data_IF_073771822319
#
_entry.id   IF_073771822319
#
_cell.length_a   1.000
_cell.length_b   1.000
_cell.length_c   1.000
_cell.angle_alpha   90.00
_cell.angle_beta   90.00
_cell.angle_gamma   90.00
#
_symmetry.space_group_name_H-M   'P 1'
#
loop_
_entity.id
_entity.type
_entity.pdbx_description
1 polymer ?
#
# COMPACT_ATOMS: atom_id res chain seq x y z
N UNK A 1 -24.72 -31.12 25.16
CA UNK A 1 -25.72 -30.08 24.88
C UNK A 1 -24.91 -29.08 23.73
N UNK A 2 -25.11 -28.95 22.55
CA UNK A 2 -24.49 -27.99 22.01
C UNK A 2 -25.55 -26.77 22.00
N UNK A 3 -25.35 -25.84 22.93
CA UNK A 3 -25.84 -24.57 22.47
C UNK A 3 -25.95 -24.14 21.01
N UNK A 4 -26.79 -23.74 20.41
CA UNK A 4 -27.06 -23.13 19.14
C UNK A 4 -26.69 -21.73 19.62
N UNK A 5 -25.24 -20.79 19.82
CA UNK A 5 -25.07 -19.48 19.45
C UNK A 5 -26.63 -18.64 19.19
N UNK A 6 -26.89 -17.82 19.38
CA UNK A 6 -28.38 -17.46 19.05
C UNK A 6 -27.11 -16.71 18.28
N UNK A 7 -27.77 -16.22 16.68
CA UNK A 7 -27.26 -15.36 16.00
C UNK A 7 -27.11 -14.20 16.65
N UNK A 8 -26.00 -13.77 17.06
CA UNK A 8 -25.38 -13.06 16.94
C UNK A 8 -25.52 -11.84 15.83
N UNK A 9 -26.43 -10.72 16.11
CA UNK A 9 -26.59 -9.78 14.97
C UNK A 9 -24.82 -9.74 14.10
N UNK A 10 -25.36 -10.37 13.09
CA UNK A 10 -24.57 -10.05 12.33
C UNK A 10 -24.15 -8.47 11.65
N UNK A 11 -23.10 -7.88 12.09
CA UNK A 11 -23.02 -6.28 12.23
C UNK A 11 -23.04 -6.71 10.72
N UNK A 12 -23.36 -6.32 9.68
CA UNK A 12 -23.32 -6.06 8.13
C UNK A 12 -21.86 -5.22 8.18
N UNK A 13 -20.80 -5.37 7.09
CA UNK A 13 -20.00 -5.15 7.58
C UNK A 13 -20.93 -3.64 6.61
N UNK A 14 -19.77 -2.76 7.43
CA UNK A 14 -19.84 -0.96 7.21
C UNK A 14 -19.25 -0.29 5.79
N UNK A 15 -19.32 -0.19 5.36
CA UNK A 15 -18.56 0.75 4.19
C UNK A 15 -17.84 1.54 5.05
N UNK A 16 -16.78 1.99 5.02
CA UNK A 16 -15.54 2.75 5.30
C UNK A 16 -16.44 4.15 4.86
N UNK A 17 -16.07 5.35 5.79
CA UNK A 17 -16.66 6.86 5.56
C UNK A 17 -15.86 7.11 4.40
N UNK A 18 -16.74 7.46 3.10
CA UNK A 18 -15.84 8.39 2.22
C UNK A 18 -14.41 9.50 2.34
N UNK A 19 -13.44 9.06 1.79
CA UNK A 19 -12.49 9.90 1.69
C UNK A 19 -12.35 11.27 1.47
N UNK A 20 -13.56 11.64 0.64
CA UNK A 20 -14.14 12.82 0.26
C UNK A 20 -15.38 12.68 -0.63
N UNK A 21 -15.98 13.73 -1.15
CA UNK A 21 -17.42 13.58 -1.60
C UNK A 21 -17.28 12.93 -3.13
N UNK A 22 -17.56 11.67 -3.21
CA UNK A 22 -17.30 11.05 -4.49
C UNK A 22 -18.02 11.65 -5.69
N UNK A 23 -17.78 11.79 -6.94
CA UNK A 23 -18.53 11.59 -8.24
C UNK A 23 -19.21 10.41 -8.50
N UNK A 24 -18.70 9.09 -8.47
CA UNK A 24 -19.23 8.44 -8.45
C UNK A 24 -19.23 7.21 -6.81
N UNK A 25 -20.63 6.63 -6.49
CA UNK A 25 -20.34 5.70 -5.28
C UNK A 25 -21.40 4.77 -5.92
N UNK A 26 -21.07 3.34 -6.20
CA UNK A 26 -21.81 2.39 -6.26
C UNK A 26 -21.25 1.03 -6.01
N UNK A 27 -22.04 -0.22 -6.01
CA UNK A 27 -21.88 -1.43 -5.65
C UNK A 27 -21.86 -2.28 -6.91
N UNK A 28 -20.48 -3.16 -6.93
CA UNK A 28 -20.54 -4.48 -7.81
C UNK A 28 -21.07 -5.09 -7.40
N UNK A 29 -22.27 -6.25 -7.46
CA UNK A 29 -22.85 -7.02 -6.55
C UNK A 29 -22.43 -8.39 -7.42
N UNK A 30 -21.80 -9.55 -6.20
CA UNK A 30 -21.11 -10.94 -6.19
C UNK A 30 -21.60 -11.05 -7.54
N UNK A 31 -20.35 -11.73 -8.29
CA UNK A 31 -20.60 -12.52 -9.25
C UNK A 31 -20.79 -11.75 -10.79
N UNK A 32 -20.28 -10.03 -10.97
CA UNK A 32 -20.91 -9.37 -11.69
C UNK A 32 -19.91 -8.56 -11.83
N UNK A 33 -19.80 -7.87 -12.86
CA UNK A 33 -18.76 -6.42 -12.96
C UNK A 33 -19.34 -5.41 -13.61
N UNK A 34 -19.17 -4.11 -13.26
CA UNK A 34 -19.39 -3.28 -13.92
C UNK A 34 -18.34 -2.31 -14.74
N UNK A 35 -18.39 -1.24 -15.78
CA UNK A 35 -17.83 -0.76 -16.56
C UNK A 35 -17.96 0.84 -15.67
N UNK A 36 -16.90 1.90 -15.75
CA UNK A 36 -17.32 3.08 -15.40
C UNK A 36 -16.04 3.78 -16.50
N UNK A 37 -16.08 4.86 -16.37
CA UNK A 37 -14.97 6.08 -16.90
C UNK A 37 -14.66 6.70 -15.86
N UNK A 38 -12.74 7.46 -15.90
CA UNK A 38 -12.49 8.03 -15.37
C UNK A 38 -11.47 8.61 -15.69
N UNK A 39 -11.45 10.21 -15.65
CA UNK A 39 -10.98 10.77 -16.24
C UNK A 39 -9.00 11.10 -15.76
N UNK A 40 -8.11 11.86 -16.37
CA UNK A 40 -7.03 11.92 -16.19
C UNK A 40 -7.15 12.75 -14.76
N UNK A 41 -6.18 12.55 -13.52
CA UNK A 41 -6.33 12.84 -12.25
C UNK A 41 -7.48 12.85 -11.42
N UNK A 42 -8.44 12.09 -11.95
CA UNK A 42 -8.87 11.67 -10.75
C UNK A 42 -8.57 10.25 -10.19
N UNK A 43 -9.38 9.73 -9.03
CA UNK A 43 -8.72 8.82 -8.32
C UNK A 43 -9.97 8.12 -7.92
N UNK A 44 -9.59 6.26 -7.88
CA UNK A 44 -10.32 5.50 -8.02
C UNK A 44 -10.52 4.66 -6.87
N UNK A 45 -11.46 4.62 -5.65
CA UNK A 45 -11.22 3.51 -4.54
C UNK A 45 -11.89 2.47 -4.91
N UNK A 46 -11.41 1.10 -4.72
CA UNK A 46 -11.85 0.04 -4.91
C UNK A 46 -12.05 -0.50 -3.47
N UNK A 47 -12.70 -0.85 -2.92
CA UNK A 47 -13.22 -1.24 -1.74
C UNK A 47 -13.76 -2.82 -1.64
N UNK A 48 -13.22 -3.57 -0.37
CA UNK A 48 -13.20 -5.21 -0.34
C UNK A 48 -14.53 -4.49 1.24
N UNK A 49 -15.79 -4.98 0.68
CA UNK A 49 -16.46 -4.33 1.62
C UNK A 49 -16.84 -5.36 2.93
N UNK A 50 -16.59 -6.87 2.54
CA UNK A 50 -16.78 -7.95 3.47
C UNK A 50 -15.45 -8.52 4.48
N UNK A 51 -14.21 -8.03 3.41
CA UNK A 51 -13.16 -8.91 3.46
C UNK A 51 -13.36 -10.11 2.55
N UNK A 52 -12.05 -10.57 2.23
CA UNK A 52 -11.75 -11.94 1.59
C UNK A 52 -12.08 -11.88 -0.10
N UNK A 53 -12.97 -10.56 -0.51
CA UNK A 53 -13.51 -10.88 -1.69
C UNK A 53 -12.28 -10.12 -2.88
N UNK A 54 -12.30 -10.94 -3.82
CA UNK A 54 -11.30 -10.81 -5.12
C UNK A 54 -11.79 -10.01 -6.02
N UNK A 55 -11.52 -8.58 -6.76
CA UNK A 55 -11.88 -7.79 -7.72
C UNK A 55 -10.72 -7.64 -8.65
N UNK A 56 -11.27 -8.33 -9.77
CA UNK A 56 -10.16 -8.00 -11.14
C UNK A 56 -10.66 -6.92 -11.65
N UNK A 57 -9.72 -6.12 -11.30
CA UNK A 57 -9.22 -4.63 -12.03
C UNK A 57 -8.73 -4.24 -13.64
N UNK A 58 -9.25 -3.78 -14.53
CA UNK A 58 -9.11 -3.62 -16.00
C UNK A 58 -9.06 -2.08 -15.85
N UNK A 59 -8.08 -1.53 -16.28
CA UNK A 59 -8.36 -0.11 -17.13
C UNK A 59 -7.77 0.30 -18.78
N UNK A 60 -8.61 0.86 -19.35
CA UNK A 60 -8.04 0.95 -21.13
C UNK A 60 -8.02 2.64 -21.30
N UNK A 61 -6.96 2.76 -22.03
CA UNK A 61 -6.74 4.34 -22.25
C UNK A 61 -7.93 4.66 -23.39
N UNK A 62 -8.60 5.04 -22.71
CA UNK A 62 -10.15 6.04 -23.74
C UNK A 62 -9.03 6.73 -24.99
N UNK A 63 -8.23 7.55 -24.79
CA UNK A 63 -7.69 8.31 -26.05
C UNK A 63 -7.06 6.94 -27.17
N UNK A 64 -6.64 5.96 -26.67
CA UNK A 64 -6.37 5.16 -27.28
C UNK A 64 -7.21 4.68 -28.32
N UNK A 65 -8.78 4.27 -27.50
CA UNK A 65 -9.43 3.32 -27.95
C UNK A 65 -10.26 4.51 -29.22
N UNK A 66 -10.27 5.93 -29.07
CA UNK A 66 -10.58 6.47 -29.76
C UNK A 66 -10.01 6.45 -31.15
N UNK A 67 -8.78 6.53 -31.06
CA UNK A 67 -7.96 6.09 -32.24
C UNK A 67 -7.77 4.50 -32.52
N UNK A 68 -8.68 3.86 -32.33
CA UNK A 68 -8.87 2.58 -32.38
C UNK A 68 -8.23 1.62 -32.48
N UNK A 69 -7.19 1.84 -31.01
CA UNK A 69 -6.26 1.13 -30.46
C UNK A 69 -6.39 0.62 -29.22
N UNK A 70 -6.40 -0.85 -28.94
CA UNK A 70 -6.82 -1.21 -27.49
C UNK A 70 -5.10 -1.21 -26.48
N UNK A 71 -5.90 -0.39 -25.68
CA UNK A 71 -4.83 -0.34 -24.62
C UNK A 71 -4.94 -0.42 -23.29
N UNK A 72 -4.67 -1.40 -22.53
CA UNK A 72 -5.11 -1.67 -21.00
C UNK A 72 -3.73 -1.92 -20.41
N UNK A 73 -3.98 -1.92 -18.88
CA UNK A 73 -2.99 -1.99 -18.02
C UNK A 73 -2.02 -3.65 -18.43
N UNK A 74 -1.34 -3.73 -18.29
CA UNK A 74 -0.13 -5.24 -18.89
C UNK A 74 0.38 -5.54 -17.80
N UNK A 75 0.40 -6.94 -17.20
CA UNK A 75 0.88 -6.99 -15.88
C UNK A 75 2.43 -7.62 -16.22
N UNK A 76 2.70 -8.11 -17.19
CA UNK A 76 3.92 -8.48 -17.32
C UNK A 76 4.62 -7.21 -18.14
N UNK A 77 4.16 -6.26 -18.60
CA UNK A 77 5.54 -5.38 -18.93
C UNK A 77 5.25 -4.17 -17.38
N UNK A 78 4.32 -4.27 -16.44
CA UNK A 78 4.04 -3.73 -15.44
C UNK A 78 5.23 -4.13 -14.37
N UNK A 79 5.10 -5.78 -14.31
CA UNK A 79 6.42 -6.35 -13.09
C UNK A 79 7.71 -5.68 -13.86
N UNK A 80 7.41 -6.13 -15.06
CA UNK A 80 9.21 -5.77 -15.70
C UNK A 80 9.56 -4.69 -15.47
N UNK A 81 9.07 -3.47 -15.39
CA UNK A 81 9.59 -1.78 -14.86
C UNK A 81 9.33 -1.78 -13.46
N UNK A 82 8.82 -2.35 -13.08
CA UNK A 82 9.14 -2.14 -11.57
C UNK A 82 9.52 -2.68 -10.84
N UNK A 83 9.75 -4.63 -11.25
CA UNK A 83 10.64 -5.30 -10.53
C UNK A 83 9.76 -5.72 -9.17
N UNK A 84 8.62 -5.96 -9.32
CA UNK A 84 7.74 -6.84 -8.03
C UNK A 84 7.07 -7.19 -8.87
N UNK A 85 6.03 -7.98 -7.70
CA UNK A 85 4.81 -8.55 -7.84
C UNK A 85 3.90 -7.60 -8.61
N UNK A 86 3.27 -6.45 -8.18
CA UNK A 86 2.74 -5.96 -7.80
C UNK A 86 3.38 -4.24 -7.72
N UNK A 87 2.27 -3.00 -8.50
CA UNK A 87 2.70 -2.05 -7.83
C UNK A 87 2.78 -1.14 -6.51
N UNK A 88 3.34 -1.04 -6.00
CA UNK A 88 2.46 -0.62 -4.33
C UNK A 88 2.96 1.15 -4.31
N UNK A 89 2.55 2.21 -3.45
CA UNK A 89 2.65 3.86 -3.74
C UNK A 89 4.09 4.02 -3.83
N UNK A 90 4.53 5.13 -4.31
CA UNK A 90 6.02 5.54 -4.14
C UNK A 90 6.55 5.23 -5.82
N UNK A 91 8.01 5.39 -6.05
CA UNK A 91 8.69 5.20 -7.47
C UNK A 91 8.18 4.37 -8.11
N UNK A 92 7.36 2.86 -7.54
CA UNK A 92 6.99 1.87 -8.65
C UNK A 92 5.66 1.79 -8.23
N UNK A 93 4.82 3.03 -8.14
CA UNK A 93 3.59 2.99 -8.32
C UNK A 93 2.75 2.59 -9.15
N UNK A 94 3.27 2.61 -10.30
CA UNK A 94 2.48 2.70 -11.70
C UNK A 94 2.38 1.38 -12.50
N UNK A 95 0.73 1.26 -13.02
CA UNK A 95 0.33 0.07 -13.99
C UNK A 95 0.51 0.48 -14.98
N UNK A 96 1.47 -0.45 -16.17
CA UNK A 96 2.10 0.21 -17.78
C UNK A 96 1.35 -0.39 -18.52
N UNK A 97 0.81 0.18 -19.89
CA UNK A 97 0.41 -0.76 -21.16
C UNK A 97 1.56 -1.27 -21.95
N UNK A 98 1.32 -1.90 -22.67
CA UNK A 98 2.05 -2.98 -23.42
C UNK A 98 3.26 -1.85 -24.38
N UNK A 99 2.51 -0.55 -24.31
CA UNK A 99 3.58 0.28 -24.81
C UNK A 99 4.67 1.37 -24.17
N UNK A 100 4.44 0.67 -22.59
CA UNK A 100 4.83 1.11 -21.82
C UNK A 100 4.69 2.56 -20.95
N UNK A 101 3.55 2.99 -21.54
CA UNK A 101 2.82 4.25 -21.35
C UNK A 101 2.22 3.92 -19.90
N UNK A 102 2.47 4.62 -18.47
CA UNK A 102 1.59 4.66 -17.26
C UNK A 102 0.67 4.90 -17.44
N UNK A 103 -0.68 4.26 -17.27
CA UNK A 103 -2.17 4.39 -17.49
C UNK A 103 -2.56 4.95 -15.59
N UNK A 104 -2.12 4.08 -14.90
CA UNK A 104 -2.25 4.82 -13.07
C UNK A 104 -1.14 4.25 -12.45
N UNK A 105 -1.44 5.08 -11.30
CA UNK A 105 -0.58 5.27 -10.13
C UNK A 105 -1.29 4.63 -8.81
N UNK A 106 -0.96 3.90 -8.30
CA UNK A 106 -0.99 3.18 -6.61
C UNK A 106 -0.73 4.67 -5.88
N UNK A 107 -1.62 4.83 -4.84
CA UNK A 107 -1.69 6.37 -4.52
C UNK A 107 -1.53 5.74 -2.72
N UNK A 108 -2.95 4.78 -2.89
CA UNK A 108 -2.94 4.04 -1.23
C UNK A 108 -3.40 2.94 -1.36
N UNK A 109 -2.85 1.84 -0.41
CA UNK A 109 -3.10 -0.03 -0.38
C UNK A 109 -3.55 -0.15 1.26
N UNK A 110 -4.98 -0.87 1.43
CA UNK A 110 -4.73 -0.85 2.94
C UNK A 110 -4.45 -2.04 3.22
N UNK A 111 -4.42 -3.11 1.53
CA UNK A 111 -4.01 -4.47 2.28
C UNK A 111 -2.97 -5.20 1.98
N UNK A 112 -2.31 -4.40 0.64
CA UNK A 112 -0.69 -4.93 0.71
C UNK A 112 -0.41 -6.51 0.29
N UNK A 113 -1.66 -7.06 -0.42
CA UNK A 113 -1.63 -7.96 -0.96
C UNK A 113 -2.25 -8.20 -2.04
N UNK A 114 -1.96 -8.74 -3.54
CA UNK A 114 -2.47 -8.59 -4.29
C UNK A 114 -1.65 -9.67 -5.89
N UNK A 115 -2.56 -9.78 -6.96
CA UNK A 115 -1.92 -10.95 -7.99
C UNK A 115 -2.17 -10.25 -9.18
N UNK A 116 -0.81 -10.09 -9.96
CA UNK A 116 -1.02 -9.90 -11.34
C UNK A 116 -0.24 -10.74 -11.97
N UNK A 117 -0.34 -12.37 -11.50
CA UNK A 117 0.54 -13.78 -12.43
C UNK A 117 -0.55 -14.12 -12.81
N UNK A 118 -1.60 -14.20 -12.52
CA UNK A 118 -3.18 -14.89 -12.85
C UNK A 118 -3.59 -13.85 -13.62
N UNK A 119 -4.73 -14.62 -14.74
CA UNK A 119 -5.86 -14.15 -15.04
C UNK A 119 -6.95 -14.03 -14.68
N UNK A 120 -8.04 -13.04 -14.70
CA UNK A 120 -9.21 -12.74 -14.11
C UNK A 120 -9.74 -14.22 -14.62
N UNK A 121 -10.59 -14.43 -13.71
CA UNK A 121 -10.83 -15.83 -13.65
C UNK A 121 -11.54 -16.13 -15.14
N UNK A 122 -11.70 -17.84 -15.21
CA UNK A 122 -12.53 -17.94 -16.77
C UNK A 122 -12.89 -19.20 -16.80
N UNK A 123 -13.49 -18.99 -17.79
CA UNK A 123 -15.01 -20.48 -18.22
C UNK A 123 -14.13 -21.71 -18.30
N UNK A 124 -13.20 -21.64 -18.83
CA UNK A 124 -12.47 -22.90 -18.82
C UNK A 124 -11.33 -23.25 -17.67
N UNK A 125 -11.21 -22.39 -16.13
CA UNK A 125 -10.85 -23.05 -14.94
C UNK A 125 -11.76 -23.77 -14.44
N UNK A 126 -12.77 -23.22 -14.64
CA UNK A 126 -13.87 -24.15 -13.90
C UNK A 126 -14.52 -25.23 -14.48
N UNK A 127 -14.88 -24.98 -15.76
CA UNK A 127 -14.85 -26.67 -16.88
C UNK A 127 -14.02 -27.23 -16.62
N UNK A 128 -12.71 -27.49 -16.74
CA UNK A 128 -11.46 -28.55 -15.94
C UNK A 128 -11.43 -29.05 -15.04
N UNK A 129 -12.35 -28.33 -13.66
CA UNK A 129 -12.53 -28.58 -11.99
C UNK A 129 -14.07 -29.31 -12.29
N UNK A 130 -14.93 -29.36 -13.98
CA UNK A 130 -16.39 -30.31 -14.07
C UNK A 130 -17.35 -29.54 -13.51
N UNK A 131 -17.26 -27.44 -13.24
CA UNK A 131 -18.18 -26.92 -13.05
C UNK A 131 -18.38 -25.97 -14.68
N UNK A 132 -19.21 -26.63 -15.34
CA UNK A 132 -19.85 -26.03 -16.68
C UNK A 132 -21.05 -24.95 -16.55
N UNK A 133 -20.61 -24.11 -16.93
CA UNK A 133 -21.41 -22.95 -17.07
C UNK A 133 -21.38 -21.62 -15.30
N UNK A 134 -20.31 -22.06 -15.05
CA UNK A 134 -20.17 -21.68 -13.86
C UNK A 134 -19.79 -20.04 -14.15
N UNK A 135 -20.27 -18.90 -13.80
CA UNK A 135 -19.90 -17.62 -13.74
C UNK A 135 -18.51 -17.30 -13.38
N UNK A 136 -17.95 -16.68 -14.03
CA UNK A 136 -16.22 -16.31 -14.40
C UNK A 136 -15.94 -14.29 -14.92
N UNK A 137 -15.29 -14.28 -14.13
CA UNK A 137 -14.96 -12.70 -14.36
C UNK A 137 -14.39 -11.90 -16.06
N UNK A 138 -14.20 -12.86 -16.68
CA UNK A 138 -13.25 -12.83 -18.16
C UNK A 138 -14.84 -13.09 -18.70
N UNK A 139 -15.51 -13.51 -18.76
CA UNK A 139 -16.90 -13.19 -19.40
C UNK A 139 -17.79 -12.11 -19.03
N UNK A 140 -18.14 -11.53 -17.44
CA UNK A 140 -18.00 -10.75 -17.08
C UNK A 140 -17.25 -9.15 -17.54
N UNK A 141 -16.47 -9.38 -17.79
CA UNK A 141 -15.37 -8.27 -17.99
C UNK A 141 -16.09 -8.01 -19.61
N UNK A 142 -16.52 -9.27 -19.93
CA UNK A 142 -16.52 -9.24 -22.18
C UNK A 142 -17.96 -8.60 -21.98
N UNK A 143 -19.05 -8.54 -20.78
CA UNK A 143 -20.23 -8.03 -21.25
C UNK A 143 -20.20 -6.97 -21.12
N UNK A 144 -19.72 -6.47 -19.50
CA UNK A 144 -19.16 -4.94 -19.21
C UNK A 144 -18.55 -4.03 -20.55
N UNK A 145 -17.41 -4.60 -21.43
CA UNK A 145 -16.69 -3.67 -22.27
C UNK A 145 -17.48 -4.20 -23.39
N UNK A 146 -18.29 -4.48 -23.57
CA UNK A 146 -19.48 -4.62 -24.84
C UNK A 146 -19.84 -3.42 -25.97
N UNK A 147 -20.05 -2.33 -25.13
CA UNK A 147 -20.58 -1.26 -25.52
C UNK A 147 -19.41 -0.31 -26.05
N UNK A 148 -17.86 -0.52 -25.81
CA UNK A 148 -16.74 0.30 -26.36
C UNK A 148 -16.11 -0.86 -27.69
N UNK A 149 -17.60 -1.92 -28.11
CA UNK A 149 -16.77 -2.38 -29.17
C UNK A 149 -15.96 -3.54 -29.28
N UNK A 150 -15.21 -3.72 -27.91
CA UNK A 150 -14.51 -4.79 -27.78
C UNK A 150 -13.98 -5.72 -28.05
N UNK A 151 -13.47 -6.62 -28.56
CA UNK A 151 -13.85 -8.08 -28.79
C UNK A 151 -13.42 -8.62 -27.44
N UNK A 152 -14.70 -9.69 -27.42
CA UNK A 152 -14.77 -10.64 -26.21
C UNK A 152 -13.48 -11.67 -26.29
N UNK A 153 -12.94 -11.95 -25.28
CA UNK A 153 -11.98 -12.96 -25.04
C UNK A 153 -11.96 -13.66 -23.74
N UNK A 154 -11.12 -15.14 -23.97
CA UNK A 154 -11.23 -15.82 -23.20
C UNK A 154 -10.83 -16.10 -21.81
N UNK A 155 -10.06 -14.88 -21.50
CA UNK A 155 -9.11 -14.35 -20.71
C UNK A 155 -8.50 -12.86 -20.63
N UNK A 156 -8.76 -12.42 -19.82
CA UNK A 156 -8.15 -11.08 -19.25
C UNK A 156 -7.34 -10.80 -18.58
N UNK A 157 -6.24 -10.38 -18.95
CA UNK A 157 -4.89 -10.29 -17.91
C UNK A 157 -5.50 -8.67 -17.04
N UNK A 158 -5.59 -8.90 -16.17
CA UNK A 158 -5.95 -7.85 -15.26
C UNK A 158 -4.96 -8.11 -13.81
N UNK A 159 -4.79 -6.93 -12.88
CA UNK A 159 -4.92 -6.79 -11.62
C UNK A 159 -6.18 -7.81 -10.33
N UNK A 160 -5.98 -8.62 -10.00
CA UNK A 160 -6.32 -9.22 -9.21
C UNK A 160 -6.47 -8.82 -7.83
N UNK A 161 -7.24 -7.63 -7.78
CA UNK A 161 -7.04 -6.80 -6.20
C UNK A 161 -7.47 -8.01 -5.24
N UNK A 162 -6.80 -7.86 -3.93
CA UNK A 162 -6.84 -8.55 -2.63
C UNK A 162 -6.82 -10.06 -2.68
N UNK A 163 -6.50 -10.48 -3.67
CA UNK A 163 -5.87 -11.79 -4.15
C UNK A 163 -5.02 -12.19 -3.64
N UNK A 164 -4.98 -13.07 -2.82
CA UNK A 164 -3.74 -13.81 -2.42
C UNK A 164 -2.90 -15.32 -2.76
N UNK A 165 -1.80 -14.91 -3.59
CA UNK A 165 -1.13 -15.58 -4.64
C UNK A 165 0.77 -15.23 -3.84
N UNK A 166 1.80 -16.47 -4.76
CA UNK A 166 2.49 -16.03 -4.62
C UNK A 166 2.64 -17.21 -5.24
N UNK A 167 4.61 -16.43 -5.13
CA UNK A 167 5.43 -18.67 -5.94
C UNK A 167 6.48 -18.84 -4.91
N UNK A 168 6.37 -19.94 -4.67
CA UNK A 168 6.78 -20.69 -3.32
C UNK A 168 8.50 -21.03 -4.13
N UNK A 169 9.22 -21.51 -2.90
CA UNK A 169 10.95 -21.84 -3.31
C UNK A 169 10.95 -22.89 -4.76
N UNK A 170 9.79 -23.43 -4.66
CA UNK A 170 10.55 -24.56 -5.82
C UNK A 170 9.54 -24.47 -7.11
N UNK A 171 9.30 -22.80 -7.59
CA UNK A 171 8.65 -21.69 -8.41
C UNK A 171 7.37 -22.15 -8.55
N UNK A 172 6.40 -23.08 -7.73
CA UNK A 172 5.05 -23.49 -7.88
C UNK A 172 4.55 -22.30 -7.53
N UNK A 173 3.46 -21.54 -8.21
CA UNK A 173 2.12 -20.81 -8.04
C UNK A 173 0.97 -21.21 -6.91
N UNK A 174 1.03 -20.39 -6.01
CA UNK A 174 -0.05 -21.39 -4.12
C UNK A 174 -0.68 -19.76 -4.55
N UNK A 175 -2.20 -20.45 -3.95
CA UNK A 175 -3.44 -19.75 -3.98
C UNK A 175 -3.62 -20.15 -2.41
N UNK A 176 -3.53 -18.90 -1.39
CA UNK A 176 -4.60 -19.03 -0.35
C UNK A 176 -5.38 -17.91 -0.09
N UNK A 177 -6.04 -18.32 1.66
CA UNK A 177 -6.97 -16.97 1.75
C UNK A 177 -6.47 -15.56 1.38
N UNK A 178 -7.89 -14.64 0.99
CA UNK A 178 -6.86 -13.19 1.01
C UNK A 178 -6.80 -13.02 2.19
N UNK A 179 -6.26 -11.33 2.22
CA UNK A 179 -6.22 -11.09 3.41
C UNK A 179 -5.95 -9.68 4.09
N UNK A 180 -7.21 -9.69 2.89
CA UNK A 180 -8.34 -8.47 3.09
C UNK A 180 -9.53 -8.10 4.17
N UNK A 181 -9.25 -6.97 5.19
CA UNK A 181 -10.39 -7.03 6.23
C UNK A 181 -11.75 -6.38 5.21
N UNK A 182 -12.56 -6.41 6.27
CA UNK A 182 -14.32 -5.98 6.05
C UNK A 182 -13.55 -4.19 5.79
N UNK A 183 -13.88 -3.18 4.82
CA UNK A 183 -13.62 -2.27 4.27
C UNK A 183 -12.11 -1.88 3.75
N UNK A 184 -11.07 -2.93 3.82
CA UNK A 184 -9.99 -2.59 2.89
C UNK A 184 -10.26 -1.88 1.81
N UNK A 185 -9.22 -1.14 0.94
CA UNK A 185 -9.08 -0.69 -0.17
C UNK A 185 -7.80 -0.38 -0.88
N UNK A 186 -7.79 -0.19 -2.25
CA UNK A 186 -6.60 0.57 -2.84
C UNK A 186 -7.82 1.60 -3.58
N UNK A 187 -6.48 2.72 -3.68
CA UNK A 187 -6.87 4.17 -4.02
C UNK A 187 -6.08 4.07 -4.95
N UNK A 188 -6.21 4.58 -6.21
CA UNK A 188 -5.62 4.43 -7.38
C UNK A 188 -5.51 6.33 -7.81
N UNK A 189 -5.26 6.94 -8.69
CA UNK A 189 -5.11 7.64 -9.74
C UNK A 189 -4.56 7.48 -11.14
N UNK A 190 -6.07 8.12 -11.84
CA UNK A 190 -5.56 7.94 -13.42
C UNK A 190 -4.41 8.82 -13.71
N UNK A 191 -3.73 8.33 -14.60
CA UNK A 191 -2.87 9.43 -15.33
C UNK A 191 -3.34 9.66 -17.01
N UNK A 192 -4.37 8.84 -17.51
CA UNK A 192 -4.99 9.64 -18.34
C UNK A 192 -6.12 9.37 -18.08
N UNK A 193 -7.18 9.84 -19.08
CA UNK A 193 -8.83 9.03 -19.42
C UNK A 193 -8.72 7.17 -20.01
N UNK A 194 -9.67 7.13 -18.60
CA UNK A 194 -9.47 5.80 -18.66
C UNK A 194 -11.40 4.99 -19.16
N UNK A 195 -11.33 3.95 -19.60
CA UNK A 195 -12.51 3.03 -19.36
C UNK A 195 -11.90 1.99 -18.23
N UNK A 196 -12.80 1.97 -17.31
CA UNK A 196 -12.46 0.95 -16.09
C UNK A 196 -13.26 0.54 -16.04
N UNK A 197 -13.28 -1.60 -15.51
CA UNK A 197 -13.90 -2.20 -15.49
C UNK A 197 -13.65 -2.90 -13.83
N UNK A 198 -14.52 -2.85 -12.96
CA UNK A 198 -14.05 -3.86 -11.75
C UNK A 198 -14.67 -5.36 -11.81
N UNK A 199 -14.58 -5.93 -11.11
CA UNK A 199 -15.78 -7.07 -10.59
C UNK A 199 -15.93 -7.36 -9.78
N UNK A 200 -16.58 -8.40 -8.99
CA UNK A 200 -16.46 -9.11 -7.91
C UNK A 200 -16.62 -10.71 -8.11
N UNK A 201 -15.45 -11.25 -7.87
CA UNK A 201 -15.33 -12.26 -8.36
C UNK A 201 -16.25 -13.50 -7.69
N UNK A 202 -17.06 -14.41 -8.68
CA UNK A 202 -17.58 -15.49 -8.69
C UNK A 202 -16.93 -16.59 -7.92
N UNK A 203 -15.64 -16.82 -8.05
CA UNK A 203 -15.30 -18.14 -7.51
C UNK A 203 -15.34 -18.48 -6.13
N UNK A 204 -16.26 -19.62 -5.79
CA UNK A 204 -16.44 -20.66 -4.65
C UNK A 204 -15.98 -21.74 -4.92
N UNK A 205 -15.18 -21.97 -5.45
CA UNK A 205 -14.50 -23.31 -5.27
C UNK A 205 -12.88 -23.43 -4.87
N UNK A 206 -12.54 -22.45 -4.53
CA UNK A 206 -11.22 -22.24 -3.93
C UNK A 206 -11.45 -21.18 -2.76
N UNK A 207 -10.22 -20.66 -2.39
CA UNK A 207 -9.72 -19.89 -1.66
C UNK A 207 -10.04 -18.30 -1.76
N UNK A 208 -9.94 -18.47 -3.05
CA UNK A 208 -9.81 -17.01 -3.74
C UNK A 208 -10.59 -15.73 -3.06
N UNK A 209 -11.91 -16.27 -2.66
CA UNK A 209 -12.87 -15.42 -1.89
C UNK A 209 -13.63 -16.21 -0.62
N UNK A 210 -12.81 -16.44 -0.02
CA UNK A 210 -12.81 -17.06 1.46
C UNK A 210 -13.99 -18.49 0.93
N UNK A 211 -13.86 -18.63 0.18
CA UNK A 211 -15.29 -19.97 -0.48
C UNK A 211 -16.50 -19.08 -0.27
N UNK A 212 -16.90 -17.92 -0.39
CA UNK A 212 -18.33 -17.16 -0.36
C UNK A 212 -17.81 -15.90 -1.03
N UNK A 213 -18.38 -15.85 -2.05
CA UNK A 213 -18.52 -14.24 -2.85
C UNK A 213 -19.11 -13.29 -2.46
N UNK A 214 -18.54 -12.52 -2.15
CA UNK A 214 -19.55 -10.75 -1.69
C UNK A 214 -19.43 -9.91 -2.94
N UNK A 215 -19.81 -8.46 -2.45
CA UNK A 215 -19.78 -7.41 -3.27
C UNK A 215 -18.39 -6.72 -2.72
N UNK A 216 -17.98 -6.00 -4.43
CA UNK A 216 -17.31 -4.62 -4.08
C UNK A 216 -18.17 -3.55 -3.91
N UNK A 217 -17.66 -2.69 -4.06
CA UNK A 217 -17.58 -1.65 -3.65
C UNK A 217 -16.84 -0.34 -4.57
N UNK A 218 -17.31 0.68 -5.32
CA UNK A 218 -16.19 1.63 -6.23
C UNK A 218 -16.97 2.84 -5.65
N UNK A 219 -16.01 4.11 -5.42
CA UNK A 219 -15.61 5.23 -5.36
C UNK A 219 -14.40 6.01 -6.58
N UNK A 220 -15.18 7.05 -6.93
CA UNK A 220 -14.40 7.88 -7.75
C UNK A 220 -14.32 9.65 -7.37
N UNK A 221 -13.61 9.74 -7.27
CA UNK A 221 -13.14 11.12 -6.45
C UNK A 221 -12.80 12.21 -7.58
N UNK A 222 -13.09 13.62 -7.89
CA UNK A 222 -12.50 14.20 -8.42
C UNK A 222 -10.90 14.99 -8.34
N UNK A 223 -10.45 15.76 -9.14
CA UNK A 223 -8.84 15.95 -9.31
C UNK A 223 -8.42 16.87 -8.32
N UNK A 224 -9.79 17.63 -7.92
CA UNK A 224 -9.16 18.86 -6.62
C UNK A 224 -9.01 17.96 -5.46
N UNK A 225 -9.03 16.86 -5.59
CA UNK A 225 -8.47 16.35 -3.87
C UNK A 225 -7.10 15.65 -3.86
N UNK A 226 -6.75 15.76 -3.12
CA UNK A 226 -4.99 15.53 -2.65
C UNK A 226 -5.34 14.68 -1.59
N UNK A 227 -4.81 13.25 -2.27
CA UNK A 227 -4.87 11.95 -1.13
C UNK A 227 -3.12 11.79 -0.20
N UNK A 228 -2.61 11.59 0.81
CA UNK A 228 -1.45 11.55 1.09
C UNK A 228 -1.26 9.60 0.83
N UNK A 229 0.20 9.22 0.03
CA UNK A 229 0.30 8.25 -0.59
C UNK A 229 0.97 7.30 0.75
N UNK A 230 0.33 6.01 1.17
CA UNK A 230 0.53 5.04 2.26
C UNK A 230 0.51 3.89 1.73
N UNK A 231 1.10 2.96 1.95
CA UNK A 231 0.70 1.23 1.42
C UNK A 231 0.73 0.51 3.01
N UNK A 232 -0.42 -0.36 2.72
CA UNK A 232 -0.31 -1.38 3.65
C UNK A 232 0.68 -2.18 3.92
N UNK A 233 1.34 -2.82 4.94
CA UNK A 233 2.93 -3.82 4.67
C UNK A 233 1.78 -4.88 6.17
N UNK A 234 2.00 -5.99 5.73
CA UNK A 234 1.39 -6.97 7.05
C UNK A 234 2.34 -8.03 7.12
N UNK A 235 3.27 -8.50 8.19
CA UNK A 235 3.44 -9.26 7.62
C UNK A 235 2.80 -11.22 7.57
N UNK A 236 1.17 -10.61 8.49
CA UNK A 236 0.80 -12.18 8.75
C UNK A 236 -0.84 -11.93 8.34
N UNK A 237 -1.57 -11.93 7.76
CA UNK A 237 -3.20 -12.36 7.66
C UNK A 237 -3.67 -11.25 9.26
N UNK A 238 -3.25 -11.69 10.41
CA UNK A 238 -3.37 -11.07 11.49
C UNK A 238 -3.03 -10.11 11.64
N UNK A 239 -2.02 -9.41 11.26
CA UNK A 239 -1.14 -8.09 12.00
C UNK A 239 -2.05 -7.32 11.53
N UNK A 240 -1.89 -6.06 12.08
CA UNK A 240 -2.17 -4.48 11.85
C UNK A 240 -1.40 -4.23 10.87
N UNK A 241 -2.13 -3.07 9.99
CA UNK A 241 -1.27 -2.93 8.58
C UNK A 241 -0.90 -1.55 9.28
N UNK A 242 0.79 -1.81 8.72
CA UNK A 242 1.93 -0.70 9.05
C UNK A 242 1.64 0.43 7.64
N UNK A 243 1.49 1.50 7.35
CA UNK A 243 1.14 2.41 6.47
C UNK A 243 2.58 3.11 5.75
N UNK A 244 3.33 2.55 4.95
CA UNK A 244 4.66 3.05 4.75
C UNK A 244 4.35 4.46 3.91
N UNK A 245 5.42 5.63 4.12
CA UNK A 245 5.22 6.78 3.82
C UNK A 245 6.26 7.38 2.73
N UNK A 246 6.27 8.23 1.96
CA UNK A 246 7.01 8.97 1.62
C UNK A 246 7.86 10.07 2.30
N UNK A 247 9.42 9.88 2.36
CA UNK A 247 9.80 11.34 3.23
C UNK A 247 9.72 12.38 2.58
N UNK A 248 9.64 14.13 3.71
CA UNK A 248 9.83 14.99 2.62
C UNK A 248 10.88 15.25 1.53
N UNK A 249 11.31 14.45 1.72
CA UNK A 249 13.12 14.24 0.39
C UNK A 249 12.50 13.29 -0.81
N UNK A 250 11.74 12.42 -0.63
CA UNK A 250 11.29 10.88 -1.42
C UNK A 250 11.45 11.68 -3.49
N UNK A 251 10.58 12.87 -3.10
CA UNK A 251 10.59 13.51 -4.48
C UNK A 251 11.82 13.88 -5.52
N UNK A 252 13.09 14.30 -4.24
CA UNK A 252 14.44 14.40 -4.24
C UNK A 252 15.45 13.00 -5.21
N UNK A 253 15.22 12.55 -3.75
CA UNK A 253 16.15 11.39 -3.89
C UNK A 253 15.21 10.28 -4.79
N UNK A 254 14.29 10.23 -5.41
CA UNK A 254 13.32 8.98 -6.57
C UNK A 254 14.27 9.48 -7.90
N UNK A 255 14.53 10.65 -8.04
CA UNK A 255 15.31 11.36 -9.19
C UNK A 255 16.63 10.71 -9.23
N UNK A 256 17.40 10.13 -8.15
CA UNK A 256 18.78 9.30 -8.01
C UNK A 256 18.90 7.88 -7.95
N UNK A 257 18.06 7.60 -7.50
CA UNK A 257 17.47 5.75 -7.10
C UNK A 257 16.28 5.64 -7.55
N UNK A 258 16.44 3.93 -7.72
CA UNK A 258 14.98 3.58 -8.04
C UNK A 258 15.63 2.22 -6.29
N UNK A 259 15.99 1.75 -5.67
CA UNK A 259 16.21 1.19 -4.49
C UNK A 259 16.25 1.52 -3.64
N UNK A 260 14.96 1.51 -3.04
CA UNK A 260 13.93 1.73 -1.70
C UNK A 260 13.81 0.68 -1.15
N UNK A 261 13.92 0.83 0.32
CA UNK A 261 13.53 -0.10 1.80
C UNK A 261 12.65 0.85 2.49
N UNK A 262 11.57 -0.13 3.06
CA UNK A 262 11.02 0.38 3.79
C UNK A 262 11.94 0.19 5.35
N UNK A 263 12.00 1.69 5.90
CA UNK A 263 12.67 1.82 7.45
C UNK A 263 11.59 2.51 8.16
N UNK A 264 11.08 1.24 9.17
CA UNK A 264 10.10 2.65 9.85
C UNK A 264 8.57 2.77 9.62
N UNK A 265 8.22 2.59 8.41
CA UNK A 265 7.15 3.03 7.70
C UNK A 265 7.34 4.57 6.78
N UNK A 266 8.31 4.59 6.89
CA UNK A 266 8.81 5.65 5.70
C UNK A 266 10.05 4.78 4.74
N UNK A 267 9.72 4.89 3.34
CA UNK A 267 10.60 4.43 2.35
C UNK A 267 11.97 5.78 1.77
N UNK A 268 13.36 4.79 2.29
CA UNK A 268 14.22 5.42 2.03
C UNK A 268 15.23 5.01 1.18
N UNK A 269 16.25 5.38 0.68
CA UNK A 269 16.73 4.97 -0.38
C UNK A 269 17.99 4.17 0.03
N UNK A 270 18.74 3.24 -0.52
CA UNK A 270 19.29 1.75 -0.03
C UNK A 270 21.02 2.07 -0.91
N UNK A 271 20.93 2.57 -2.00
CA UNK A 271 22.19 3.37 -2.65
C UNK A 271 21.58 3.92 -3.74
N UNK A 272 22.68 5.03 -4.11
CA UNK A 272 22.44 5.79 -5.46
C UNK A 272 22.85 5.41 -6.60
N UNK A 273 22.30 5.33 -7.73
CA UNK A 273 22.36 4.56 -9.22
C UNK A 273 24.22 5.07 -9.96
N UNK A 274 24.39 6.42 -9.04
CA UNK A 274 25.91 6.86 -10.18
C UNK A 274 26.71 7.04 -8.67
N UNK A 275 26.35 6.26 -7.84
CA UNK A 275 27.75 6.21 -6.62
C UNK A 275 27.43 5.06 -5.73
N UNK A 276 28.76 4.51 -5.13
CA UNK A 276 28.62 3.26 -4.94
C UNK A 276 28.96 3.31 -3.49
N UNK A 277 28.56 2.52 -2.50
CA UNK A 277 28.83 2.79 -1.22
C UNK A 277 30.38 3.09 -0.97
N UNK A 278 31.30 2.87 -1.44
CA UNK A 278 32.88 3.20 -1.36
C UNK A 278 32.55 4.66 -2.06
N UNK A 279 32.12 5.05 -2.71
CA UNK A 279 32.19 6.61 -3.13
C UNK A 279 31.31 7.41 -2.14
N UNK A 280 30.23 6.81 -1.52
CA UNK A 280 29.50 7.84 -0.29
C UNK A 280 30.31 7.68 1.00
N UNK A 281 31.21 6.24 1.02
CA UNK A 281 31.86 6.34 2.56
C UNK A 281 33.05 7.88 2.14
N UNK A 282 33.94 7.36 1.21
CA UNK A 282 34.98 8.55 0.92
C UNK A 282 33.99 10.07 1.17
N UNK A 283 33.05 10.01 0.48
CA UNK A 283 32.30 11.86 0.02
C UNK A 283 31.89 11.93 2.14
N UNK A 284 31.63 10.99 2.61
CA UNK A 284 31.43 11.51 3.81
C UNK A 284 32.71 11.34 5.17
N UNK A 285 33.82 10.98 4.55
CA UNK A 285 35.13 11.16 5.19
C UNK A 285 35.87 12.36 4.55
N UNK A 286 36.13 12.73 3.72
CA UNK A 286 36.74 14.10 2.63
C UNK A 286 36.29 14.90 2.45
N UNK A 287 34.53 14.93 2.06
CA UNK A 287 33.80 15.64 1.40
C UNK A 287 32.41 16.21 2.46
N UNK A 288 31.42 15.79 1.67
CA UNK A 288 30.15 15.96 2.55
C UNK A 288 28.89 14.95 2.34
N UNK A 289 28.66 14.72 3.09
CA UNK A 289 26.75 13.28 2.86
C UNK A 289 25.69 13.90 3.01
N UNK A 290 25.05 13.94 2.97
CA UNK A 290 23.43 14.21 2.98
C UNK A 290 22.86 12.58 3.52
N UNK A 291 22.10 12.83 4.48
CA UNK A 291 21.35 11.55 5.03
C UNK A 291 19.87 11.98 5.28
N UNK A 292 18.77 10.87 4.81
CA UNK A 292 17.92 11.60 5.30
C UNK A 292 17.35 11.02 6.44
N UNK A 293 16.99 11.55 8.00
CA UNK A 293 17.07 10.85 9.06
C UNK A 293 15.48 11.46 9.80
N UNK A 294 14.51 11.25 8.34
CA UNK A 294 12.94 11.16 8.68
C UNK A 294 12.34 10.31 9.53
N UNK A 295 12.55 8.74 9.04
CA UNK A 295 12.23 7.73 9.94
C UNK A 295 12.65 8.32 11.00
N UNK A 296 13.49 8.82 12.25
CA UNK A 296 13.63 8.61 13.37
C UNK A 296 12.69 9.30 14.09
N UNK A 297 12.41 8.85 15.42
CA UNK A 297 11.05 9.57 16.35
C UNK A 297 12.01 11.30 16.99
N UNK A 298 10.90 12.02 17.18
CA UNK A 298 10.93 13.56 17.44
C UNK A 298 10.39 13.41 18.68
N UNK A 299 11.10 13.72 20.40
CA UNK A 299 10.14 13.75 21.28
C UNK A 299 10.32 14.95 22.20
N UNK A 300 9.55 16.07 21.86
CA UNK A 300 9.79 17.40 22.55
C UNK A 300 9.20 16.75 24.58
N UNK A 301 10.10 17.14 25.05
CA UNK A 301 10.01 17.01 27.01
C UNK A 301 10.11 18.84 27.21
N UNK A 302 9.03 18.66 27.58
CA UNK A 302 8.45 20.17 28.16
C UNK A 302 8.24 20.27 29.65
N UNK A 303 8.03 21.45 30.08
CA UNK A 303 8.20 21.63 31.85
C UNK A 303 9.18 21.59 32.79
N UNK A 304 9.43 22.04 33.83
CA UNK A 304 9.93 22.37 34.96
C UNK A 304 10.93 21.37 35.18
N UNK A 305 10.29 19.93 34.97
CA UNK A 305 10.92 18.59 35.39
C UNK A 305 11.93 17.97 34.42
N UNK A 306 11.56 18.45 33.29
CA UNK A 306 12.75 18.27 31.88
C UNK A 306 13.86 17.98 31.95
N UNK A 307 14.39 18.42 32.22
CA UNK A 307 15.91 18.10 32.74
C UNK A 307 16.14 17.21 33.70
N UNK A 308 15.30 17.45 34.67
CA UNK A 308 15.42 15.92 35.68
C UNK A 308 15.05 14.64 34.87
N UNK A 309 14.06 14.66 34.40
CA UNK A 309 13.85 13.68 33.68
C UNK A 309 14.38 12.58 32.57
N UNK A 310 15.24 14.27 31.91
CA UNK A 310 16.19 13.46 30.96
C UNK A 310 17.13 13.28 31.73
N UNK A 311 17.76 13.86 32.97
CA UNK A 311 18.96 13.31 33.68
C UNK A 311 18.93 12.12 34.38
N UNK A 312 17.72 11.92 34.43
CA UNK A 312 17.55 10.35 35.26
C UNK A 312 17.42 9.02 34.01
N UNK A 313 16.92 9.33 32.67
CA UNK A 313 17.05 8.36 31.98
C UNK A 313 17.95 8.57 30.98
N UNK A 314 18.96 9.11 30.76
CA UNK A 314 19.87 9.18 30.03
C UNK A 314 21.25 8.91 30.53
N UNK A 315 22.17 8.43 29.66
CA UNK A 315 23.74 8.17 30.41
C UNK A 315 24.94 9.17 30.24
N UNK A 316 23.84 10.04 29.56
CA UNK A 316 24.56 11.55 29.62
C UNK A 316 24.47 12.29 30.80
N UNK A 317 25.18 13.22 31.02
CA UNK A 317 24.53 14.63 32.12
C UNK A 317 24.20 15.49 31.08
N UNK A 318 22.71 15.70 31.01
CA UNK A 318 22.11 16.61 29.97
C UNK A 318 22.42 17.77 30.48
N UNK A 319 22.53 18.67 32.13
CA UNK A 319 22.85 19.57 32.94
C UNK A 319 23.57 20.28 32.70
N UNK A 320 24.43 19.60 31.81
CA UNK A 320 25.91 20.46 30.90
C UNK A 320 25.96 21.07 29.42
N UNK A 321 24.33 20.74 29.03
CA UNK A 321 23.81 21.15 27.71
C UNK A 321 23.28 22.77 28.09
N UNK A 322 24.14 23.24 27.13
CA UNK A 322 23.68 25.10 26.97
C UNK A 322 22.85 24.76 25.86
N UNK A 323 21.66 25.91 26.26
CA UNK A 323 20.65 26.01 25.25
C UNK A 323 21.30 26.19 23.49
N UNK A 324 21.00 25.51 22.71
CA UNK A 324 21.20 25.43 21.40
C UNK A 324 22.20 24.25 21.44
N UNK A 325 22.37 23.27 22.42
CA UNK A 325 23.69 22.35 22.36
C UNK A 325 22.83 20.88 21.74
N UNK A 326 23.81 20.38 20.95
CA UNK A 326 23.23 18.76 21.33
C UNK A 326 24.09 17.70 22.31
N UNK A 327 23.50 16.64 22.28
CA UNK A 327 24.78 15.43 22.95
C UNK A 327 24.08 14.34 22.39
N UNK A 328 24.96 13.38 22.16
CA UNK A 328 24.27 11.97 21.80
C UNK A 328 24.37 11.03 22.77
N UNK A 329 23.49 10.13 23.33
CA UNK A 329 23.46 9.69 24.66
C UNK A 329 22.79 8.58 24.37
N UNK A 330 22.84 7.38 25.30
CA UNK A 330 22.13 5.91 25.28
C UNK A 330 20.58 6.13 26.15
N UNK A 331 19.68 5.50 26.21
CA UNK A 331 18.73 5.42 27.19
C UNK A 331 19.07 3.91 27.39
N UNK A 332 18.71 3.64 28.65
CA UNK A 332 18.90 2.41 29.44
C UNK A 332 17.74 1.87 30.51
N UNK A 333 17.57 0.71 30.46
CA UNK A 333 17.03 0.54 31.93
C UNK A 333 17.67 0.39 33.01
N UNK A 334 17.26 1.14 34.64
CA UNK A 334 17.68 0.67 35.66
C UNK A 334 19.24 -0.20 35.64
N UNK A 335 18.65 -1.82 35.47
CA UNK A 335 19.77 -3.10 35.56
C UNK A 335 20.46 -2.71 34.11
N UNK A 336 20.82 -1.66 32.99
CA UNK A 336 22.17 -1.31 32.42
C UNK A 336 21.49 -1.29 30.84
N UNK A 337 20.30 -2.20 30.94
CA UNK A 337 20.18 -2.90 29.26
C UNK A 337 19.72 -1.60 29.01
N UNK A 338 20.36 -1.38 27.01
CA UNK A 338 19.85 -0.51 26.29
C UNK A 338 18.17 -0.60 25.60
N UNK A 339 17.42 0.85 25.73
CA UNK A 339 16.27 1.08 25.44
C UNK A 339 16.52 1.23 23.88
N UNK A 340 17.38 2.36 23.80
CA UNK A 340 17.60 3.21 22.44
C UNK A 340 19.29 3.77 22.34
N UNK A 341 19.31 4.53 21.55
CA UNK A 341 20.09 5.40 21.52
C UNK A 341 19.97 6.87 20.43
N UNK A 342 20.27 7.90 20.75
CA UNK A 342 20.28 8.92 20.25
C UNK A 342 20.35 10.50 20.57
N UNK A 343 19.84 11.65 20.11
CA UNK A 343 20.19 12.71 20.38
C UNK A 343 19.27 13.44 21.47
N UNK A 344 20.04 14.33 22.35
CA UNK A 344 18.95 14.91 23.39
C UNK A 344 19.82 16.33 23.10
N UNK A 345 18.70 17.26 22.48
CA UNK A 345 18.71 18.68 22.15
C UNK A 345 18.23 19.41 23.85
N UNK A 346 19.07 21.12 24.07
CA UNK A 346 18.60 21.59 24.29
C UNK A 346 17.99 22.82 24.26
N UNK A 347 16.88 22.77 23.79
CA UNK A 347 15.99 23.98 23.08
C UNK A 347 15.42 25.24 23.77
N UNK A 348 15.39 25.16 25.03
CA UNK A 348 14.90 26.21 26.01
C UNK A 348 15.20 25.57 27.63
N UNK A 349 15.18 26.67 28.52
CA UNK A 349 15.81 25.98 29.63
C UNK A 349 15.08 24.66 30.44
N UNK A 350 13.68 24.92 29.64
CA UNK A 350 12.58 23.90 30.31
C UNK A 350 12.00 23.10 28.97
N UNK A 351 12.81 23.42 28.23
CA UNK A 351 12.08 22.93 26.65
C UNK A 351 13.89 22.02 26.17
N UNK A 352 13.36 20.55 25.71
CA UNK A 352 14.50 19.48 25.13
C UNK A 352 13.62 18.71 24.10
N UNK A 353 14.69 18.56 23.60
CA UNK A 353 14.25 17.60 22.58
C UNK A 353 14.65 15.89 22.43
N UNK A 354 14.20 15.06 22.17
CA UNK A 354 14.69 13.58 22.67
C UNK A 354 14.81 13.22 20.60
N UNK A 355 15.48 12.51 20.44
CA UNK A 355 15.48 11.78 18.68
C UNK A 355 16.27 10.62 18.84
N UNK A 356 15.57 9.83 18.82
CA UNK A 356 16.11 8.45 18.92
C UNK A 356 15.31 7.44 17.60
N UNK A 357 15.46 6.09 17.96
CA UNK A 357 14.90 5.38 16.64
C UNK A 357 14.14 4.57 17.24
N UNK A 358 13.07 4.36 17.62
CA UNK A 358 11.86 4.15 17.79
C UNK A 358 10.96 4.75 19.22
N UNK A 359 9.42 4.64 18.66
CA UNK A 359 8.75 4.96 19.59
C UNK A 359 8.45 4.74 20.71
N UNK A 360 8.96 3.29 20.96
CA UNK A 360 9.01 3.07 22.46
C UNK A 360 9.65 4.10 23.64
N UNK A 361 10.82 4.34 23.15
CA UNK A 361 11.56 5.47 23.68
C UNK A 361 10.28 6.57 24.66
N UNK A 362 9.84 7.20 23.69
CA UNK A 362 9.01 8.03 24.21
C UNK A 362 8.18 7.42 24.60
N UNK A 363 7.34 6.22 24.71
CA UNK A 363 6.29 5.47 25.59
C UNK A 363 7.51 5.18 26.93
N UNK A 364 8.38 4.83 26.89
CA UNK A 364 9.05 4.46 28.28
C UNK A 364 9.57 6.24 29.23
N UNK A 365 9.91 6.98 27.89
CA UNK A 365 10.15 8.60 29.29
C UNK A 365 8.74 9.21 29.63
N UNK A 366 7.72 8.81 29.22
CA UNK A 366 6.21 8.76 29.48
C UNK A 366 5.90 8.56 31.32
N UNK A 367 6.37 6.97 30.95
CA UNK A 367 6.51 6.40 32.25
C UNK A 367 7.32 6.86 33.70
N UNK A 368 8.61 7.11 33.07
CA UNK A 368 9.29 7.89 34.86
C UNK A 368 8.82 9.35 34.65
#
# INVERSE_FOLDING_TARGET
>A
IIRRARSADLIEPRLPDPLADPRLDFRIKKCTADQYSVRAGEFIQIIDIAGRECSDFLALSEPALDRGRERHIDMTTTRTLIGSAYPGPGLFSKYFDRDMNPLIEVVRDTCGRHDTFGLACAAKYYEDQGYFGHPNCSDNINAALAPNGIRPRRGWEAVNFFYNTGIDEHNVLYLDEPWSRPGDYVLLRALTDLVCVSTACPDDTSAANGWNPTDIHVRVYSTEKTFSTAIAYRMTPDAEPQLTRETGFHSQTSKHTRKFVDYRGYWLPTCFNNAGAIDEYWACREKAAVMDLSPLRKFEILGPDAETLLQTTLTRDVRRLSIGQVVYSGMCYPHGGMIDDGTALRLGPDNFRWIGGDDYSGIWLREQ
#
